data_IF_025207329561
#
_entry.id   IF_025207329561
#
_cell.length_a   1.000
_cell.length_b   1.000
_cell.length_c   1.000
_cell.angle_alpha   90.00
_cell.angle_beta   90.00
_cell.angle_gamma   90.00
#
_symmetry.space_group_name_H-M   'P 1'
#
loop_
_entity.id
_entity.type
_entity.pdbx_description
1 polymer ?
#
# COMPACT_ATOMS: atom_id res chain seq x y z
N UNK A 1 62.01 54.82 22.11
CA UNK A 1 62.17 53.51 22.02
C UNK A 1 60.64 52.78 22.39
N UNK A 2 60.24 51.94 21.24
CA UNK A 2 60.71 51.01 20.97
C UNK A 2 59.53 49.97 21.72
N UNK A 3 58.51 49.13 21.11
CA UNK A 3 58.34 48.73 19.66
C UNK A 3 56.73 48.02 19.79
N UNK A 4 55.97 48.63 18.75
CA UNK A 4 54.40 47.43 18.45
C UNK A 4 54.73 46.01 18.35
N UNK A 5 53.61 45.32 18.91
CA UNK A 5 53.23 44.36 17.76
C UNK A 5 51.99 44.52 17.88
N UNK A 6 51.11 44.11 16.54
CA UNK A 6 50.18 44.57 15.89
C UNK A 6 49.24 43.06 15.71
N UNK A 7 48.12 42.72 15.89
CA UNK A 7 47.16 41.71 16.01
C UNK A 7 46.41 41.54 14.72
N UNK A 8 46.21 41.14 14.01
CA UNK A 8 44.99 41.05 12.61
C UNK A 8 44.16 40.54 13.26
N UNK A 9 43.04 41.38 12.33
CA UNK A 9 40.92 40.73 12.41
C UNK A 9 41.02 39.56 11.52
N UNK A 10 40.03 39.12 10.92
CA UNK A 10 38.33 39.33 11.57
C UNK A 10 37.75 37.94 11.04
N UNK A 11 36.70 37.73 12.05
CA UNK A 11 35.26 37.73 10.90
C UNK A 11 34.59 36.35 11.24
N UNK A 12 33.39 36.64 11.17
CA UNK A 12 32.17 35.90 11.63
C UNK A 12 31.00 36.36 12.63
N UNK A 13 29.64 36.22 12.39
CA UNK A 13 29.30 35.45 10.87
C UNK A 13 28.28 36.46 10.63
N UNK A 14 27.78 36.88 8.92
CA UNK A 14 26.80 37.40 8.00
C UNK A 14 25.58 37.02 8.64
N UNK A 15 24.32 38.04 8.60
CA UNK A 15 23.25 37.64 8.50
C UNK A 15 22.64 36.90 7.72
N UNK A 16 22.06 35.70 7.63
CA UNK A 16 21.35 34.60 6.52
C UNK A 16 19.69 35.09 6.43
N UNK A 17 19.52 35.45 5.57
CA UNK A 17 17.93 35.81 5.44
C UNK A 17 17.55 34.32 4.82
N UNK A 18 16.08 34.58 5.76
CA UNK A 18 15.22 32.82 5.99
C UNK A 18 15.27 32.38 4.53
N UNK A 19 15.66 30.55 4.52
CA UNK A 19 15.01 29.86 3.64
C UNK A 19 13.79 28.93 4.34
N UNK A 20 12.75 29.65 4.69
CA UNK A 20 11.72 28.87 4.81
C UNK A 20 11.26 28.31 3.54
N UNK A 21 11.58 26.93 3.41
CA UNK A 21 10.87 26.26 1.97
C UNK A 21 11.90 25.06 2.60
N UNK A 22 11.26 24.39 3.86
CA UNK A 22 11.31 22.61 3.38
C UNK A 22 9.83 22.14 4.18
N UNK A 23 8.85 22.26 4.41
CA UNK A 23 7.90 22.11 4.98
C UNK A 23 6.91 20.77 3.71
N UNK A 24 6.94 20.79 2.48
CA UNK A 24 6.10 20.02 1.29
C UNK A 24 6.76 18.54 0.80
N UNK A 25 8.17 18.36 1.37
CA UNK A 25 8.52 17.13 1.25
C UNK A 25 8.28 16.10 2.31
N UNK A 26 7.74 16.72 3.71
CA UNK A 26 7.47 15.26 3.89
C UNK A 26 6.23 15.35 4.67
N UNK A 27 5.04 15.07 3.34
CA UNK A 27 3.77 14.65 3.40
C UNK A 27 3.39 13.55 2.24
N UNK A 28 4.78 13.09 1.08
CA UNK A 28 4.62 12.15 0.29
C UNK A 28 5.20 10.95 1.19
N UNK A 29 5.88 11.35 2.31
CA UNK A 29 6.44 10.09 3.06
C UNK A 29 5.78 9.22 4.17
N UNK A 30 4.85 9.89 4.54
CA UNK A 30 3.51 9.47 5.12
C UNK A 30 2.76 8.73 4.67
N UNK A 31 2.85 8.63 3.62
CA UNK A 31 1.61 7.25 3.21
C UNK A 31 2.49 5.98 3.51
N UNK A 32 2.51 5.81 4.97
CA UNK A 32 3.14 4.67 5.65
C UNK A 32 3.07 2.90 4.84
N UNK A 33 4.06 2.50 4.57
CA UNK A 33 3.92 1.11 4.73
C UNK A 33 2.30 0.41 5.04
N UNK A 34 1.42 0.67 4.12
CA UNK A 34 0.59 -0.15 4.32
C UNK A 34 0.53 -1.73 4.12
N UNK A 35 1.20 -2.88 4.66
CA UNK A 35 1.12 -3.99 4.49
C UNK A 35 0.49 -4.78 5.13
N UNK A 36 -0.71 -4.91 4.28
CA UNK A 36 -2.26 -5.63 4.37
C UNK A 36 -2.01 -7.27 5.02
N UNK A 37 -0.95 -8.35 4.87
CA UNK A 37 -0.19 -8.69 5.24
C UNK A 37 -0.02 -9.30 6.97
N UNK A 38 0.89 -7.98 7.12
CA UNK A 38 0.78 -7.62 8.50
C UNK A 38 -0.18 -7.13 9.49
N UNK A 39 -1.01 -6.27 8.67
CA UNK A 39 -2.34 -6.04 9.45
C UNK A 39 -3.36 -6.74 9.73
N UNK A 40 -3.34 -8.11 8.65
CA UNK A 40 -4.42 -9.21 8.80
C UNK A 40 -3.80 -9.63 9.77
N UNK A 41 -2.01 -10.15 10.17
CA UNK A 41 -1.92 -11.09 11.32
C UNK A 41 -2.46 -10.23 12.49
N UNK A 42 -2.19 -8.94 12.77
CA UNK A 42 -2.87 -8.06 13.89
C UNK A 42 -4.31 -8.20 13.96
N UNK A 43 -4.77 -9.21 13.03
CA UNK A 43 -6.76 -9.11 13.11
C UNK A 43 -6.44 -9.89 14.06
N UNK A 44 -6.24 -10.88 13.92
CA UNK A 44 -6.67 -12.33 14.18
C UNK A 44 -6.76 -12.79 15.60
N UNK A 45 -5.56 -12.18 16.61
CA UNK A 45 -5.97 -12.20 17.75
C UNK A 45 -7.87 -11.46 18.16
N UNK A 46 -7.60 -10.45 18.13
CA UNK A 46 -8.78 -9.02 17.92
C UNK A 46 -9.78 -10.04 17.45
N UNK A 47 -9.97 -11.23 16.08
CA UNK A 47 -10.96 -11.84 15.33
C UNK A 47 -11.83 -12.65 16.31
N UNK A 48 -10.35 -13.98 17.60
CA UNK A 48 -10.42 -14.35 18.70
C UNK A 48 -11.21 -13.96 19.49
N UNK A 49 -10.42 -13.05 19.58
CA UNK A 49 -11.33 -12.43 21.24
C UNK A 49 -12.93 -11.78 21.42
N UNK A 50 -13.19 -11.11 19.98
CA UNK A 50 -14.24 -10.68 19.52
C UNK A 50 -15.09 -11.48 19.19
N UNK A 51 -15.05 -12.98 19.12
CA UNK A 51 -16.06 -14.23 18.79
C UNK A 51 -16.10 -14.54 19.97
N UNK A 52 -15.37 -14.72 21.16
CA UNK A 52 -15.51 -15.58 22.65
C UNK A 52 -16.32 -14.10 23.03
N UNK A 53 -16.33 -12.95 22.91
CA UNK A 53 -17.29 -11.95 23.68
C UNK A 53 -18.32 -12.30 23.28
N UNK A 54 -18.79 -12.54 21.57
CA UNK A 54 -20.07 -12.72 21.06
C UNK A 54 -20.55 -13.94 21.49
N UNK A 55 -20.06 -15.15 21.66
CA UNK A 55 -20.45 -16.34 22.11
C UNK A 55 -20.92 -16.02 23.89
N UNK A 56 -19.76 -15.68 24.64
CA UNK A 56 -20.18 -15.02 25.92
C UNK A 56 -21.45 -14.30 25.80
N UNK A 57 -21.47 -13.34 25.53
CA UNK A 57 -22.67 -12.41 26.06
C UNK A 57 -24.27 -13.23 25.35
N UNK A 58 -23.78 -13.67 24.36
CA UNK A 58 -25.08 -14.61 23.19
C UNK A 58 -25.68 -16.02 25.02
N UNK A 59 -24.36 -16.47 25.44
CA UNK A 59 -25.18 -17.49 26.44
C UNK A 59 -25.77 -16.90 27.95
N UNK A 60 -24.87 -15.47 28.32
CA UNK A 60 -25.75 -15.17 29.34
C UNK A 60 -26.62 -14.47 28.87
N UNK A 61 -27.02 -13.66 27.77
CA UNK A 61 -28.75 -13.50 27.41
C UNK A 61 -29.74 -14.88 27.51
N UNK A 62 -29.38 -15.86 26.99
CA UNK A 62 -30.01 -17.36 26.75
C UNK A 62 -29.91 -17.54 28.63
N UNK A 63 -29.08 -18.01 29.17
CA UNK A 63 -29.51 -17.86 30.77
C UNK A 63 -30.25 -16.65 31.31
N UNK A 64 -30.21 -15.40 31.13
CA UNK A 64 -30.75 -15.25 31.38
C UNK A 64 -32.61 -15.14 31.36
N UNK A 65 -32.88 -15.18 30.08
CA UNK A 65 -34.29 -15.74 29.25
C UNK A 65 -34.88 -16.90 29.62
N UNK A 66 -33.89 -17.58 29.98
CA UNK A 66 -34.14 -19.36 30.49
C UNK A 66 -34.44 -18.28 32.21
N UNK A 67 -34.03 -18.10 33.10
CA UNK A 67 -33.76 -18.12 34.62
C UNK A 67 -35.52 -16.93 34.61
N UNK A 68 -35.88 -16.09 33.56
CA UNK A 68 -36.89 -15.64 33.99
C UNK A 68 -38.42 -16.18 33.08
N UNK A 69 -38.31 -17.29 31.97
CA UNK A 69 -39.12 -17.76 31.95
C UNK A 69 -39.51 -19.09 33.11
N UNK A 70 -38.56 -19.30 33.59
CA UNK A 70 -38.54 -20.45 34.94
C UNK A 70 -39.11 -19.52 35.89
N UNK A 71 -39.54 -18.30 36.01
CA UNK A 71 -39.88 -17.65 37.04
C UNK A 71 -39.03 -16.95 38.31
N UNK A 72 -37.46 -16.97 37.97
CA UNK A 72 -36.45 -17.72 38.95
C UNK A 72 -35.96 -15.91 39.12
N UNK A 73 -35.96 -14.72 38.26
CA UNK A 73 -35.50 -13.42 38.13
C UNK A 73 -36.67 -12.75 37.60
N UNK A 74 -37.01 -11.50 37.67
CA UNK A 74 -37.42 -10.27 37.61
C UNK A 74 -36.87 -9.62 35.99
N UNK A 75 -38.05 -9.46 35.23
CA UNK A 75 -37.59 -9.03 33.51
C UNK A 75 -36.78 -7.82 34.14
N UNK A 76 -36.43 -6.64 35.02
CA UNK A 76 -35.91 -5.46 35.06
C UNK A 76 -34.42 -5.64 34.81
N UNK A 77 -33.46 -7.02 34.85
CA UNK A 77 -32.15 -6.74 34.40
C UNK A 77 -31.68 -6.28 33.12
N UNK A 78 -30.79 -5.20 32.51
CA UNK A 78 -31.05 -4.89 31.33
C UNK A 78 -29.84 -5.59 30.27
N UNK A 79 -29.90 -6.46 29.22
CA UNK A 79 -29.43 -7.19 28.90
C UNK A 79 -28.07 -6.76 28.34
N UNK A 80 -27.22 -7.28 28.31
CA UNK A 80 -25.67 -6.97 27.69
C UNK A 80 -26.34 -7.16 25.71
N UNK A 81 -25.95 -5.68 25.35
CA UNK A 81 -26.35 -5.82 24.16
C UNK A 81 -25.33 -6.62 22.86
N UNK A 82 -26.16 -7.92 22.20
CA UNK A 82 -25.55 -9.03 21.59
C UNK A 82 -25.51 -8.38 20.13
N UNK A 83 -26.18 -7.49 19.90
CA UNK A 83 -26.28 -6.36 18.35
C UNK A 83 -24.64 -6.08 18.33
N UNK A 84 -24.23 -5.12 19.25
CA UNK A 84 -23.33 -4.39 19.35
C UNK A 84 -22.00 -5.63 19.21
N UNK A 85 -21.98 -6.56 19.90
CA UNK A 85 -20.76 -7.43 19.90
C UNK A 85 -20.48 -8.16 18.74
N UNK A 86 -21.89 -8.36 18.21
CA UNK A 86 -22.22 -9.00 16.91
C UNK A 86 -21.71 -7.87 15.66
N UNK A 87 -21.94 -6.68 15.49
CA UNK A 87 -21.33 -5.45 14.93
C UNK A 87 -19.80 -5.21 15.07
N UNK A 88 -19.52 -5.08 16.02
CA UNK A 88 -17.53 -5.95 16.29
C UNK A 88 -16.88 -6.66 16.17
N UNK A 89 -17.68 -7.66 15.97
CA UNK A 89 -17.22 -9.12 15.29
C UNK A 89 -17.26 -8.80 14.02
N UNK A 90 -18.27 -8.36 13.26
CA UNK A 90 -18.61 -8.20 11.85
C UNK A 90 -17.11 -6.91 11.36
N UNK A 91 -17.83 -6.51 11.95
CA UNK A 91 -16.18 -5.19 11.24
C UNK A 91 -15.25 -5.91 11.45
N UNK A 92 -14.50 -6.30 12.35
CA UNK A 92 -13.34 -7.21 12.19
C UNK A 92 -12.70 -8.20 10.74
N UNK A 93 -14.26 -9.39 10.76
CA UNK A 93 -14.38 -9.60 9.50
C UNK A 93 -14.32 -9.02 8.03
N UNK A 94 -14.91 -7.57 8.14
CA UNK A 94 -14.34 -7.03 6.90
C UNK A 94 -13.09 -6.06 6.74
N UNK A 95 -12.45 -6.08 7.53
CA UNK A 95 -11.16 -5.53 7.94
C UNK A 95 -10.18 -6.93 7.42
N UNK A 96 -10.63 -7.62 8.05
CA UNK A 96 -9.57 -9.16 7.50
C UNK A 96 -9.62 -9.78 5.86
N UNK A 97 -10.90 -9.41 5.57
CA UNK A 97 -11.22 -9.79 4.11
C UNK A 97 -10.71 -8.94 2.88
N UNK A 98 -10.48 -7.46 3.82
CA UNK A 98 -10.03 -6.39 2.91
C UNK A 98 -8.75 -6.20 2.77
N UNK A 99 -7.81 -6.93 3.99
CA UNK A 99 -6.63 -7.05 3.86
C UNK A 99 -5.98 -8.67 3.45
N UNK A 100 -6.90 -9.64 3.49
CA UNK A 100 -6.89 -10.49 2.37
C UNK A 100 -6.98 -10.63 1.02
N UNK A 101 -7.90 -9.19 0.45
CA UNK A 101 -8.22 -9.07 -1.20
C UNK A 101 -6.38 -8.03 -1.49
N UNK A 102 -6.29 -7.22 -0.63
CA UNK A 102 -5.12 -6.59 -0.79
C UNK A 102 -3.62 -7.37 -1.32
N UNK A 103 -3.46 -8.12 -0.14
CA UNK A 103 -2.33 -9.10 -0.07
C UNK A 103 -2.65 -9.92 -1.24
N UNK A 104 -3.33 -10.33 -1.87
CA UNK A 104 -3.71 -11.24 -2.74
C UNK A 104 -3.40 -10.05 -4.21
N UNK A 105 -3.72 -9.06 -3.67
CA UNK A 105 -3.24 -7.87 -5.31
C UNK A 105 -1.80 -7.44 -5.22
N UNK A 106 -1.66 -7.35 -4.43
CA UNK A 106 -0.17 -7.07 -4.32
C UNK A 106 0.80 -8.24 -4.70
N UNK A 107 0.58 -9.05 -4.61
CA UNK A 107 1.17 -10.67 -4.91
C UNK A 107 0.93 -10.67 -6.45
N UNK A 108 0.44 -10.85 -6.79
CA UNK A 108 -0.52 -10.32 -8.66
C UNK A 108 0.45 -9.25 -9.14
N UNK A 109 0.13 -8.23 -8.06
CA UNK A 109 0.81 -7.38 -9.08
C UNK A 109 2.40 -7.50 -9.00
N UNK A 110 3.12 -7.77 -8.08
CA UNK A 110 4.61 -8.08 -7.82
C UNK A 110 4.64 -9.46 -8.89
N UNK A 111 4.25 -10.28 -9.30
CA UNK A 111 3.96 -11.36 -9.90
C UNK A 111 4.37 -10.49 -12.13
N UNK A 112 3.41 -10.16 -11.81
CA UNK A 112 3.00 -9.30 -12.85
C UNK A 112 4.07 -8.47 -13.57
N UNK A 113 4.77 -7.69 -12.10
CA UNK A 113 5.90 -6.63 -12.26
C UNK A 113 7.14 -7.69 -12.29
N UNK A 114 7.25 -8.80 -12.54
CA UNK A 114 8.78 -9.74 -12.42
C UNK A 114 9.03 -10.47 -14.03
N UNK A 115 7.37 -10.26 -14.80
CA UNK A 115 7.90 -10.41 -15.71
C UNK A 115 7.83 -9.71 -16.98
N UNK A 116 7.91 -8.17 -16.72
CA UNK A 116 8.05 -7.23 -17.37
C UNK A 116 8.54 -6.21 -16.88
N UNK A 117 9.29 -5.95 -16.09
CA UNK A 117 10.32 -5.05 -15.42
C UNK A 117 11.63 -5.77 -15.52
N UNK A 118 12.83 -5.50 -15.88
CA UNK A 118 13.75 -5.88 -15.93
C UNK A 118 14.52 -5.80 -14.06
N UNK A 119 15.12 -7.02 -13.83
CA UNK A 119 15.61 -7.00 -12.44
C UNK A 119 17.20 -6.97 -13.15
N UNK A 120 17.87 -6.09 -12.27
CA UNK A 120 19.27 -5.67 -12.15
C UNK A 120 20.20 -7.30 -12.38
N UNK A 121 20.71 -7.48 -13.90
CA UNK A 121 21.66 -8.45 -14.01
C UNK A 121 22.90 -8.15 -12.91
N UNK A 122 23.27 -9.32 -12.26
CA UNK A 122 24.36 -9.40 -11.64
C UNK A 122 25.68 -8.56 -12.69
N UNK A 123 26.08 -7.50 -12.24
CA UNK A 123 27.72 -7.00 -12.46
C UNK A 123 28.53 -7.35 -11.67
N UNK A 124 29.68 -8.65 -12.74
CA UNK A 124 30.38 -9.17 -12.10
C UNK A 124 31.86 -9.03 -10.97
N UNK A 125 31.39 -7.36 -10.22
CA UNK A 125 32.56 -6.89 -9.29
C UNK A 125 32.48 -7.13 -8.15
N UNK A 126 31.36 -7.90 -7.21
CA UNK A 126 31.95 -8.16 -6.20
C UNK A 126 31.49 -9.70 -5.68
N UNK A 127 32.00 -10.30 -4.66
CA UNK A 127 31.48 -11.54 -4.22
C UNK A 127 30.74 -11.92 -3.35
N UNK A 128 30.16 -10.95 -2.72
CA UNK A 128 30.02 -11.28 -1.52
C UNK A 128 28.43 -10.56 -1.28
N UNK A 129 27.18 -10.44 -1.94
CA UNK A 129 26.21 -10.53 -1.71
C UNK A 129 25.05 -11.69 -2.87
N UNK A 130 25.03 -12.71 -2.02
CA UNK A 130 23.96 -13.67 -2.37
C UNK A 130 22.52 -12.84 -3.32
N UNK A 131 22.80 -12.89 -4.56
CA UNK A 131 21.81 -12.01 -5.17
C UNK A 131 20.54 -13.39 -5.48
N UNK A 132 19.68 -14.32 -4.71
CA UNK A 132 19.07 -14.88 -4.64
C UNK A 132 18.27 -14.98 -6.25
N UNK A 133 17.90 -13.85 -6.55
CA UNK A 133 17.26 -13.82 -7.85
C UNK A 133 17.34 -12.87 -8.79
N UNK A 134 18.86 -13.11 -9.32
CA UNK A 134 19.35 -12.85 -10.36
C UNK A 134 18.79 -13.67 -12.05
N UNK A 135 18.37 -13.08 -13.02
CA UNK A 135 18.21 -13.66 -14.33
C UNK A 135 19.47 -14.19 -14.91
N UNK A 136 19.03 -14.94 -15.64
CA UNK A 136 19.81 -15.54 -16.55
C UNK A 136 19.96 -14.24 -17.57
N UNK A 137 21.67 -14.04 -18.62
CA UNK A 137 21.43 -13.21 -19.47
C UNK A 137 20.64 -13.19 -20.42
N UNK A 138 20.35 -14.81 -20.85
CA UNK A 138 18.86 -14.95 -22.13
C UNK A 138 17.93 -15.04 -21.84
N UNK A 139 17.30 -15.17 -20.62
CA UNK A 139 16.18 -14.57 -20.02
C UNK A 139 16.47 -13.29 -20.04
N UNK A 140 16.81 -12.04 -20.02
CA UNK A 140 17.22 -10.70 -19.91
C UNK A 140 16.62 -10.45 -20.99
N UNK A 141 17.38 -10.82 -22.41
CA UNK A 141 17.41 -10.41 -23.69
C UNK A 141 16.07 -11.16 -24.44
N UNK A 142 15.68 -11.97 -23.86
CA UNK A 142 13.83 -12.95 -24.21
C UNK A 142 13.17 -11.29 -23.71
N UNK A 143 12.70 -10.87 -22.24
CA UNK A 143 12.13 -9.56 -22.12
C UNK A 143 12.76 -8.19 -22.97
N UNK A 144 13.49 -8.61 -23.00
CA UNK A 144 14.34 -6.60 -23.79
C UNK A 144 13.61 -7.05 -25.10
N UNK A 145 13.74 -8.15 -25.49
CA UNK A 145 12.79 -8.50 -27.13
C UNK A 145 11.33 -8.49 -27.08
N UNK A 146 10.73 -8.77 -25.85
CA UNK A 146 9.62 -8.83 -25.89
C UNK A 146 8.77 -7.23 -25.55
N UNK A 147 9.83 -6.63 -24.70
CA UNK A 147 9.60 -5.05 -24.78
C UNK A 147 9.56 -3.99 -25.58
N UNK A 148 10.58 -4.72 -26.39
CA UNK A 148 10.76 -3.57 -27.88
C UNK A 148 9.53 -4.53 -28.80
N UNK A 149 8.54 -5.26 -28.72
CA UNK A 149 7.83 -5.60 -29.76
C UNK A 149 6.51 -4.89 -29.34
N UNK A 150 6.20 -5.12 -27.77
CA UNK A 150 5.09 -4.48 -27.35
C UNK A 150 5.05 -2.74 -27.49
N UNK A 151 6.27 -2.20 -27.39
CA UNK A 151 6.21 -0.77 -27.76
C UNK A 151 5.99 -0.20 -29.31
N UNK A 152 6.50 -1.25 -30.53
CA UNK A 152 5.98 -1.17 -31.62
C UNK A 152 4.95 -1.35 -32.10
N UNK A 153 3.99 -2.62 -31.02
CA UNK A 153 2.68 -2.74 -31.30
C UNK A 153 2.12 -1.54 -30.78
N UNK A 154 2.07 -0.91 -29.70
CA UNK A 154 1.60 0.11 -29.01
C UNK A 154 1.85 1.41 -30.39
N UNK A 155 3.11 1.69 -30.74
CA UNK A 155 3.39 2.68 -31.32
C UNK A 155 2.60 2.33 -32.81
N UNK A 156 2.35 0.87 -33.64
CA UNK A 156 1.71 0.95 -34.79
C UNK A 156 0.02 1.49 -34.30
N UNK A 157 -0.48 0.80 -33.50
CA UNK A 157 -1.73 1.29 -32.85
C UNK A 157 -2.46 2.57 -32.51
N UNK A 158 -1.43 3.31 -31.77
CA UNK A 158 -1.44 4.84 -31.60
C UNK A 158 -1.34 6.05 -33.23
N UNK A 159 -0.28 5.25 -34.16
CA UNK A 159 -0.23 5.70 -34.99
C UNK A 159 -1.74 5.94 -36.35
N UNK A 160 -1.73 4.38 -36.05
CA UNK A 160 -2.98 4.06 -36.88
C UNK A 160 -4.19 4.81 -36.36
N UNK A 161 -4.57 5.05 -35.20
CA UNK A 161 -5.12 5.67 -34.53
C UNK A 161 -5.21 7.26 -35.39
N UNK A 162 -4.35 7.50 -35.12
CA UNK A 162 -3.71 9.11 -35.71
C UNK A 162 -4.01 9.56 -36.82
N UNK A 163 -4.17 8.20 -37.92
CA UNK A 163 -4.39 8.36 -39.03
C UNK A 163 -5.41 8.40 -39.56
N UNK A 164 -6.55 7.76 -38.39
CA UNK A 164 -8.22 7.74 -38.70
C UNK A 164 -8.75 8.88 -38.34
N UNK A 165 -7.94 9.78 -37.46
CA UNK A 165 -8.71 11.28 -36.70
C UNK A 165 -7.69 12.09 -37.78
N UNK A 166 -6.97 11.92 -38.37
CA UNK A 166 -6.17 12.87 -39.33
C UNK A 166 -6.78 12.91 -40.46
N UNK A 167 -7.34 11.89 -41.16
CA UNK A 167 -8.41 11.34 -42.49
C UNK A 167 -9.60 12.56 -42.31
N UNK A 168 -9.11 13.60 -42.96
CA UNK A 168 -10.46 14.22 -43.31
C UNK A 168 -11.56 13.64 -43.92
N UNK A 169 -12.77 13.79 -43.44
CA UNK A 169 -14.04 13.34 -43.94
C UNK A 169 -13.88 13.91 -45.60
N UNK A 170 -14.11 13.49 -46.51
CA UNK A 170 -14.57 14.22 -48.03
C UNK A 170 -15.81 14.95 -47.57
N UNK A 171 -16.08 15.69 -47.81
CA UNK A 171 -17.34 16.42 -47.41
C UNK A 171 -18.24 15.82 -48.64
N UNK A 172 -19.20 15.40 -47.97
CA UNK A 172 -20.13 13.88 -49.31
C UNK A 172 -20.95 15.54 -49.36
N UNK A 173 -21.00 15.07 -51.25
CA UNK A 173 -21.05 16.23 -51.93
C UNK A 173 -22.72 16.95 -51.64
N UNK A 174 -23.28 18.18 -51.47
CA UNK A 174 -24.38 18.35 -51.63
C UNK A 174 -24.75 19.12 -53.18
N UNK A 175 -25.39 18.11 -53.66
CA UNK A 175 -26.54 18.73 -55.32
C UNK A 175 -25.12 19.25 -56.38
#
# INVERSE_FOLDING_TARGET
MASQQQQPQPGGPMAQPGLQQSSTLQQLSQQQDFDPVHRFKMLIPQLKESLQNVMRIASLNLAQNTSIDNGTKSSDVSLQRFDKSLEEFYAICDQVELCLRLAYECLSQSIDSAKHSPNLVPTATKPDTVQTESMSYGQYLGMIKSQITCAKDIHNALLECSKKIAGKVPPQGII
#
